data_IF_340246321383
#
_entry.id   IF_340246321383
#
_cell.length_a   1.000
_cell.length_b   1.000
_cell.length_c   1.000
_cell.angle_alpha   90.00
_cell.angle_beta   90.00
_cell.angle_gamma   90.00
#
_symmetry.space_group_name_H-M   'P 1'
#
loop_
_entity.id
_entity.type
_entity.pdbx_description
1 polymer ?
#
# COMPACT_ATOMS: atom_id res chain seq x y z
N UNK A 1 17.60 -3.06 -2.54
CA UNK A 1 16.86 -3.47 -1.32
C UNK A 1 16.08 -4.91 -1.99
N UNK A 2 16.21 -5.98 -0.63
CA UNK A 2 15.76 -6.88 -1.13
C UNK A 2 14.25 -7.13 -0.94
N UNK A 3 13.11 -8.21 -1.97
CA UNK A 3 11.68 -8.42 -1.14
C UNK A 3 11.65 -8.55 0.75
N UNK A 4 12.82 -9.10 1.45
CA UNK A 4 12.03 -9.45 2.29
C UNK A 4 12.57 -8.09 3.10
N UNK A 5 13.51 -7.52 3.24
CA UNK A 5 13.47 -6.32 3.68
C UNK A 5 12.64 -5.10 3.50
N UNK A 6 12.02 -5.04 2.34
CA UNK A 6 10.69 -4.18 1.76
C UNK A 6 9.40 -4.67 2.66
N UNK A 7 9.42 -6.08 2.53
CA UNK A 7 8.16 -6.51 3.88
C UNK A 7 8.20 -6.36 5.07
N UNK A 8 9.43 -6.14 5.73
CA UNK A 8 9.55 -6.22 6.51
C UNK A 8 9.45 -4.35 7.10
N UNK A 9 9.60 -3.92 6.06
CA UNK A 9 9.06 -2.12 6.71
C UNK A 9 8.13 -2.03 6.88
N UNK A 10 7.08 -2.24 5.50
CA UNK A 10 6.12 -2.44 5.01
C UNK A 10 5.08 -2.61 6.35
N UNK A 11 5.63 -4.14 7.18
CA UNK A 11 4.98 -4.78 8.31
C UNK A 11 5.31 -4.06 9.69
N UNK A 12 6.18 -3.52 9.66
CA UNK A 12 6.37 -2.59 10.72
C UNK A 12 5.82 -1.35 10.85
N UNK A 13 5.89 -0.73 9.91
CA UNK A 13 5.31 0.53 9.53
C UNK A 13 3.92 0.83 9.62
N UNK A 14 3.28 -0.66 9.02
CA UNK A 14 1.56 -0.89 9.29
C UNK A 14 0.93 -0.80 10.52
N UNK A 15 1.93 -2.26 10.95
CA UNK A 15 1.62 -2.86 12.19
C UNK A 15 1.92 -1.19 13.26
N UNK A 16 3.20 -0.56 13.29
CA UNK A 16 3.09 0.84 14.15
C UNK A 16 1.89 2.05 13.92
N UNK A 17 1.26 2.07 12.64
CA UNK A 17 0.36 2.44 12.75
C UNK A 17 -1.74 2.21 13.48
N UNK A 18 -1.54 0.65 13.72
CA UNK A 18 -2.77 0.34 14.02
C UNK A 18 -3.33 -0.98 13.05
N UNK A 19 -2.42 -1.12 11.92
CA UNK A 19 -2.88 -2.25 11.25
C UNK A 19 -2.79 -3.34 11.73
N UNK A 20 -4.01 -4.62 12.01
CA UNK A 20 -3.50 -5.78 11.42
C UNK A 20 -3.41 -6.72 10.61
N UNK A 21 -2.54 -7.49 11.06
CA UNK A 21 -1.96 -8.25 9.57
C UNK A 21 -2.97 -9.82 9.37
N UNK A 22 -3.50 -10.11 8.35
CA UNK A 22 -4.31 -11.02 8.26
C UNK A 22 -4.03 -11.88 6.25
N UNK A 23 -3.12 -13.06 6.52
CA UNK A 23 -3.26 -13.45 5.10
C UNK A 23 -2.74 -12.95 3.54
N UNK A 24 -1.70 -12.25 4.25
CA UNK A 24 -0.61 -10.92 3.56
C UNK A 24 -1.40 -9.79 3.27
N UNK A 25 -2.44 -9.49 3.89
CA UNK A 25 -2.93 -8.47 4.01
C UNK A 25 -2.95 -7.40 5.34
N UNK A 26 -3.03 -6.07 5.45
CA UNK A 26 -3.48 -5.41 6.13
C UNK A 26 -4.81 -4.62 6.59
N UNK A 27 -4.82 -4.34 7.62
CA UNK A 27 -6.56 -4.40 8.11
C UNK A 27 -6.35 -3.41 9.14
N UNK A 28 -7.27 -1.82 9.13
CA UNK A 28 -7.46 -1.52 9.91
C UNK A 28 -9.10 -0.88 9.97
N UNK A 29 -9.84 -1.53 11.24
CA UNK A 29 -11.03 -1.40 11.37
C UNK A 29 -11.34 -0.33 12.09
N UNK A 30 -12.65 0.82 11.45
CA UNK A 30 -12.80 1.96 11.94
C UNK A 30 -14.57 1.61 12.57
N UNK A 31 -14.56 1.44 13.81
CA UNK A 31 -15.64 1.18 14.39
C UNK A 31 -16.57 -0.01 13.90
N UNK A 32 -17.85 -0.20 13.32
CA UNK A 32 -18.92 -1.41 12.81
C UNK A 32 -18.95 -0.86 11.76
N UNK A 33 -18.98 -0.11 10.97
CA UNK A 33 -18.91 0.72 9.33
C UNK A 33 -18.06 0.57 8.20
N UNK A 34 -16.72 0.29 8.69
CA UNK A 34 -15.44 0.84 7.66
C UNK A 34 -14.63 -0.82 8.04
N UNK A 35 -13.83 -0.41 7.09
CA UNK A 35 -12.44 -1.19 6.76
C UNK A 35 -11.42 -0.21 6.05
N UNK A 36 -10.37 -0.10 6.80
CA UNK A 36 -9.62 -0.47 5.53
C UNK A 36 -8.36 -1.44 5.27
N UNK A 37 -7.71 -1.45 4.17
CA UNK A 37 -7.51 -2.33 3.67
C UNK A 37 -5.98 -2.20 2.94
N UNK A 38 -4.34 -2.51 3.12
CA UNK A 38 -3.47 -2.48 2.62
C UNK A 38 -2.98 -3.82 1.88
N UNK A 39 -2.82 -3.54 0.72
CA UNK A 39 -2.40 -4.81 -0.20
C UNK A 39 -0.76 -4.26 -0.71
N UNK A 40 -0.29 -5.28 -0.73
CA UNK A 40 1.51 -5.68 -1.62
C UNK A 40 1.38 -6.15 -2.76
N UNK A 41 1.25 -6.04 -4.04
CA UNK A 41 1.20 -6.46 -4.75
C UNK A 41 2.35 -5.69 -6.01
N UNK A 42 3.11 -6.83 -5.73
CA UNK A 42 4.20 -7.14 -7.28
C UNK A 42 3.88 -7.11 -8.36
N UNK A 43 4.91 -5.99 -9.11
CA UNK A 43 5.00 -5.73 -11.02
C UNK A 43 5.45 -6.98 -11.24
N UNK A 44 5.01 -7.50 -12.53
CA UNK A 44 5.51 -8.53 -13.31
C UNK A 44 7.16 -8.06 -13.90
N UNK A 45 7.30 -6.96 -13.69
CA UNK A 45 8.15 -5.90 -14.38
C UNK A 45 9.17 -5.90 -13.37
N UNK A 46 9.96 -6.50 -12.78
CA UNK A 46 11.23 -6.93 -11.96
C UNK A 46 10.74 -6.28 -10.81
N UNK A 47 11.78 -5.64 -9.95
CA UNK A 47 11.58 -5.34 -8.30
C UNK A 47 10.55 -4.51 -8.23
N UNK A 48 9.87 -4.17 -8.35
CA UNK A 48 8.65 -3.10 -8.37
C UNK A 48 7.39 -3.66 -7.82
N UNK A 49 7.04 -2.45 -6.73
CA UNK A 49 5.41 -2.98 -6.07
C UNK A 49 4.79 -1.90 -5.83
N UNK A 50 3.20 -1.90 -6.17
CA UNK A 50 2.58 -1.21 -5.85
C UNK A 50 1.74 -1.47 -4.58
N UNK A 51 1.97 -0.34 -3.94
CA UNK A 51 0.70 -0.32 -2.02
C UNK A 51 -0.22 0.35 -2.52
N UNK A 52 -0.97 -0.81 -2.51
CA UNK A 52 -2.42 -0.43 -3.02
C UNK A 52 -2.86 -0.57 -1.50
N UNK A 53 -4.71 0.26 -1.70
CA UNK A 53 -5.51 0.75 -0.22
C UNK A 53 -6.65 0.51 -0.72
N UNK A 54 -7.69 0.01 -0.13
CA UNK A 54 -8.94 0.40 -0.38
C UNK A 54 -9.63 0.43 1.16
N UNK A 55 -10.94 0.65 0.79
CA UNK A 55 -12.28 0.81 2.01
C UNK A 55 -12.98 -0.54 1.68
N UNK A 56 -14.04 -0.94 2.68
CA UNK A 56 -14.81 -1.60 2.23
C UNK A 56 -16.01 -0.83 3.32
N UNK A 57 -17.40 -1.09 2.94
CA UNK A 57 -18.37 -0.64 3.78
C UNK A 57 -19.33 -1.63 4.47
N UNK A 58 -19.45 -2.05 5.83
CA UNK A 58 -20.51 -2.55 6.39
C UNK A 58 -21.96 -2.54 5.56
N UNK A 59 -22.77 -3.63 5.17
CA UNK A 59 -24.35 -3.25 4.55
C UNK A 59 -23.58 -3.39 3.10
N UNK A 60 -22.84 -3.09 2.76
CA UNK A 60 -22.27 -2.82 0.88
C UNK A 60 -21.88 -4.03 0.51
N UNK A 61 -20.70 -4.16 1.31
CA UNK A 61 -19.50 -5.12 1.08
C UNK A 61 -19.41 -6.39 2.13
N UNK A 62 -20.02 -7.89 1.38
CA UNK A 62 -20.25 -9.15 1.94
C UNK A 62 -19.08 -9.53 2.34
N UNK A 63 -17.73 -9.18 1.77
CA UNK A 63 -16.50 -9.34 1.98
C UNK A 63 -15.66 -8.88 3.99
N UNK A 64 -16.82 -7.86 4.51
CA UNK A 64 -16.37 -6.90 5.84
C UNK A 64 -16.39 -7.95 6.51
N UNK A 65 -15.58 -8.14 7.55
CA UNK A 65 -14.39 -6.54 7.89
C UNK A 65 -13.11 -7.39 6.99
N UNK A 66 -12.94 -8.34 6.28
CA UNK A 66 -11.98 -8.79 5.80
C UNK A 66 -11.89 -8.51 4.49
N UNK A 67 -11.94 -7.71 3.05
CA UNK A 67 -12.09 -7.90 2.16
C UNK A 67 -10.57 -8.21 1.62
N UNK A 68 -10.96 -9.01 0.01
CA UNK A 68 -9.72 -9.04 -0.73
C UNK A 68 -9.54 -8.09 -1.44
N UNK A 69 -8.23 -7.95 -1.73
CA UNK A 69 -8.02 -7.17 -3.14
C UNK A 69 -9.22 -7.00 -3.89
N UNK A 70 -10.05 -8.01 -4.66
CA UNK A 70 -10.58 -7.20 -5.75
C UNK A 70 -12.51 -7.61 -4.90
N UNK A 71 -12.38 -7.11 -3.65
CA UNK A 71 -13.58 -7.08 -3.19
C UNK A 71 -13.90 -5.52 -2.22
N UNK A 72 -12.88 -4.80 -2.45
CA UNK A 72 -13.06 -3.22 -1.57
C UNK A 72 -14.19 -2.78 -2.52
N UNK A 73 -14.62 -1.63 -2.03
CA UNK A 73 -15.75 -0.39 -2.43
C UNK A 73 -14.63 0.17 -3.64
N UNK A 74 -13.93 1.07 -2.84
CA UNK A 74 -13.12 1.79 -3.08
C UNK A 74 -11.76 1.57 -2.94
N UNK A 75 -11.01 1.68 -3.92
CA UNK A 75 -9.47 1.46 -4.22
C UNK A 75 -8.71 2.17 -4.79
N UNK A 76 -7.46 2.61 -4.21
CA UNK A 76 -6.01 4.00 -4.73
C UNK A 76 -4.90 3.03 -5.02
N UNK A 77 -4.09 3.72 -5.07
CA UNK A 77 -2.16 3.46 -4.83
C UNK A 77 -1.72 4.89 -3.71
N UNK A 78 -0.91 4.09 -2.88
CA UNK A 78 -0.26 5.34 -2.49
C UNK A 78 1.25 5.66 -3.22
N UNK A 79 1.69 6.59 -2.92
CA UNK A 79 2.55 7.64 -4.05
C UNK A 79 3.97 7.39 -3.24
N UNK A 80 5.08 7.31 -4.10
CA UNK A 80 6.48 7.13 -3.57
C UNK A 80 7.41 7.90 -4.29
N UNK A 81 8.58 8.34 -3.41
CA UNK A 81 9.48 9.15 -4.70
C UNK A 81 9.72 8.75 -6.27
N UNK A 82 9.83 9.28 -7.05
CA UNK A 82 10.03 9.04 -8.58
C UNK A 82 11.79 8.87 -8.58
N UNK A 83 12.68 7.70 -8.62
CA UNK A 83 13.82 8.55 -8.99
C UNK A 83 14.45 8.26 -10.48
N UNK A 84 13.23 8.10 -11.60
CA UNK A 84 13.69 7.81 -12.83
C UNK A 84 12.56 8.88 -13.55
N UNK A 85 12.63 10.13 -14.13
CA UNK A 85 11.63 11.08 -14.79
C UNK A 85 10.65 9.96 -15.50
N UNK A 86 9.45 10.62 -15.65
CA UNK A 86 8.28 9.71 -16.38
C UNK A 86 8.48 10.35 -17.66
N UNK A 87 8.41 9.61 -18.90
CA UNK A 87 8.05 9.90 -20.51
C UNK A 87 7.46 10.98 -20.50
N UNK A 88 6.36 10.68 -20.23
CA UNK A 88 4.99 11.94 -20.48
C UNK A 88 4.98 12.89 -19.19
N UNK A 89 5.95 12.89 -17.91
CA UNK A 89 5.61 13.65 -17.14
C UNK A 89 6.78 13.47 -16.65
N UNK A 90 7.76 14.70 -17.17
CA UNK A 90 8.99 14.75 -16.53
C UNK A 90 9.07 15.83 -15.25
N UNK A 91 8.35 16.59 -15.13
CA UNK A 91 8.41 17.59 -13.57
C UNK A 91 7.79 16.57 -12.28
N UNK A 92 7.30 15.21 -12.86
CA UNK A 92 6.57 14.30 -11.60
C UNK A 92 7.64 14.20 -10.94
N UNK A 93 7.32 14.18 -9.07
CA UNK A 93 8.04 14.04 -7.83
C UNK A 93 7.66 12.25 -7.48
N UNK A 94 6.28 12.39 -8.10
CA UNK A 94 5.96 10.98 -6.83
C UNK A 94 5.47 10.08 -7.92
N UNK A 95 5.25 8.97 -7.39
CA UNK A 95 4.29 8.08 -8.44
C UNK A 95 4.10 6.76 -7.65
N UNK A 96 3.22 6.08 -8.49
CA UNK A 96 2.10 4.94 -7.70
C UNK A 96 3.09 3.68 -7.80
N UNK A 97 4.37 3.34 -7.48
CA UNK A 97 4.99 2.39 -7.34
C UNK A 97 6.20 2.90 -6.61
N UNK A 98 6.68 1.48 -5.97
CA UNK A 98 8.08 1.66 -5.38
C UNK A 98 8.89 0.41 -5.56
N UNK A 99 10.26 1.21 -6.29
CA UNK A 99 11.60 0.64 -6.95
C UNK A 99 12.14 -0.20 -5.67
N UNK A 100 12.46 -1.03 -5.28
CA UNK A 100 13.04 -1.43 -4.93
C UNK A 100 15.08 -1.32 -4.66
N UNK A 101 15.21 -1.12 -5.97
CA UNK A 101 16.70 -0.87 -6.19
C UNK A 101 17.17 0.58 -6.23
N UNK A 102 15.94 1.59 -5.94
CA UNK A 102 16.40 2.58 -6.11
C UNK A 102 15.57 3.82 -4.57
N UNK A 103 14.12 3.38 -4.38
CA UNK A 103 13.87 3.66 -3.36
C UNK A 103 14.43 3.40 -1.66
N UNK A 104 14.60 4.32 -0.91
CA UNK A 104 15.23 3.89 0.34
C UNK A 104 13.95 3.30 1.39
N UNK A 105 14.53 3.41 2.65
CA UNK A 105 13.57 2.80 3.44
C UNK A 105 13.01 3.73 4.19
N UNK A 106 13.39 4.69 4.10
CA UNK A 106 12.88 6.01 4.48
C UNK A 106 12.11 6.34 4.21
N UNK A 107 11.85 6.46 2.31
CA UNK A 107 10.99 6.82 1.36
C UNK A 107 9.98 5.86 1.35
N UNK A 108 10.11 4.98 1.69
CA UNK A 108 9.12 4.01 1.81
C UNK A 108 8.11 4.04 2.85
N UNK A 109 8.47 4.00 4.39
CA UNK A 109 8.16 4.43 5.45
C UNK A 109 7.11 5.90 5.16
N UNK A 110 7.82 6.79 4.73
CA UNK A 110 6.95 8.02 4.69
C UNK A 110 5.71 8.06 3.71
N UNK A 111 6.53 6.93 2.11
CA UNK A 111 5.12 6.81 1.37
C UNK A 111 3.97 6.31 2.08
N UNK A 112 4.20 5.45 3.20
CA UNK A 112 3.00 4.34 3.26
C UNK A 112 2.31 5.69 4.53
N UNK A 113 2.89 6.15 5.63
CA UNK A 113 2.55 7.36 6.58
C UNK A 113 1.78 8.80 5.79
N UNK A 114 1.93 9.03 5.12
CA UNK A 114 1.65 9.63 4.20
C UNK A 114 0.02 8.97 3.32
N UNK A 115 0.31 8.13 3.21
CA UNK A 115 -0.80 7.51 2.01
C UNK A 115 -2.27 7.06 3.18
N UNK A 116 -1.39 7.12 4.39
CA UNK A 116 -2.85 6.80 5.27
C UNK A 116 -3.53 7.41 6.46
N UNK A 117 -3.13 8.84 5.83
CA UNK A 117 -3.63 9.80 6.32
C UNK A 117 -4.47 10.53 5.04
#
# INVERSE_FOLDING_TARGET
>A
MEKKEFLTICDSTLKGIGFIKKGGAYYLIHGSELVGAVYLRKSSYGSVYYVECGIAIHGYNEAFPFPKYHDVDISTRFQFPLKVHLKYDPTATHGYSVDLERNTAEEIQEGIIQGVR
#
